data_IF_412776087709
#
_entry.id   IF_412776087709
#
_cell.length_a   1.000
_cell.length_b   1.000
_cell.length_c   1.000
_cell.angle_alpha   90.00
_cell.angle_beta   90.00
_cell.angle_gamma   90.00
#
_symmetry.space_group_name_H-M   'P 1'
#
loop_
_entity.id
_entity.type
_entity.pdbx_description
1 polymer ?
#
# COMPACT_ATOMS: atom_id res chain seq x y z
N UNK A 1 -2.85 13.95 -16.08
CA UNK A 1 -3.56 14.54 -15.22
C UNK A 1 -3.05 14.54 -13.90
N UNK A 2 -3.21 15.87 -13.30
CA UNK A 2 -2.85 16.45 -12.22
C UNK A 2 -3.87 15.59 -10.97
N UNK A 3 -3.94 14.49 -10.05
CA UNK A 3 -4.44 14.25 -9.16
C UNK A 3 -4.90 15.73 -8.30
N UNK A 4 -6.45 15.42 -7.95
CA UNK A 4 -7.50 16.78 -7.88
C UNK A 4 -6.63 17.14 -6.14
N UNK A 5 -6.35 18.10 -5.70
CA UNK A 5 -5.89 18.42 -4.71
C UNK A 5 -6.68 17.58 -3.10
N UNK A 6 -8.50 17.96 -3.59
CA UNK A 6 -8.86 17.91 -2.61
C UNK A 6 -8.77 15.69 -2.16
N UNK A 7 -8.41 15.15 -3.23
CA UNK A 7 -8.47 13.78 -3.45
C UNK A 7 -7.06 13.56 -2.52
N UNK A 8 -6.28 14.21 -3.03
CA UNK A 8 -4.75 14.39 -2.15
C UNK A 8 -4.93 14.42 -0.45
N UNK A 9 -5.42 15.63 -0.34
CA UNK A 9 -5.63 15.49 1.18
C UNK A 9 -6.78 14.59 1.85
N UNK A 10 -7.43 14.26 1.22
CA UNK A 10 -8.47 13.08 1.83
C UNK A 10 -8.01 11.50 1.68
N UNK A 11 -6.65 11.69 1.22
CA UNK A 11 -5.96 10.90 1.21
C UNK A 11 -4.97 10.68 2.33
N UNK A 12 -4.52 11.45 2.60
CA UNK A 12 -3.43 12.26 3.98
C UNK A 12 -4.82 12.39 4.93
N UNK A 13 -5.79 12.99 4.97
CA UNK A 13 -6.26 12.43 6.27
C UNK A 13 -6.97 11.25 6.17
N UNK A 14 -7.06 10.35 5.34
CA UNK A 14 -7.06 8.87 6.08
C UNK A 14 -6.07 8.02 6.08
N UNK A 15 -4.95 8.83 6.72
CA UNK A 15 -3.92 8.25 7.08
C UNK A 15 -4.08 8.01 8.47
N UNK A 16 -3.71 6.35 9.12
CA UNK A 16 -3.66 6.65 10.54
C UNK A 16 -2.25 7.02 11.38
N UNK A 17 -1.48 7.56 10.72
CA UNK A 17 -0.32 8.18 11.20
C UNK A 17 -0.58 9.56 11.03
N UNK A 18 -0.13 10.26 12.00
CA UNK A 18 0.06 12.23 12.12
C UNK A 18 0.80 12.52 10.82
N UNK A 19 -0.02 13.09 10.35
CA UNK A 19 1.38 13.56 8.94
C UNK A 19 1.32 15.25 9.18
N UNK A 20 2.63 15.78 9.38
CA UNK A 20 2.93 16.87 8.88
C UNK A 20 3.60 17.50 7.40
N UNK A 21 3.46 18.77 7.48
CA UNK A 21 4.04 19.17 5.83
C UNK A 21 4.55 20.53 6.28
N UNK A 22 5.94 20.83 6.25
CA UNK A 22 6.44 21.81 6.53
C UNK A 22 7.18 22.54 5.13
N UNK A 23 7.24 23.78 4.93
CA UNK A 23 7.43 24.69 3.77
C UNK A 23 9.37 25.10 3.74
N UNK A 24 10.07 23.98 3.33
CA UNK A 24 11.58 23.64 2.98
C UNK A 24 11.99 25.37 2.66
N UNK A 25 11.34 25.99 1.93
CA UNK A 25 12.03 27.24 1.79
C UNK A 25 11.89 28.62 1.83
N UNK A 26 11.10 28.44 4.06
CA UNK A 26 11.00 29.60 4.89
C UNK A 26 12.05 28.84 5.77
N UNK A 27 12.68 29.61 6.18
CA UNK A 27 13.24 29.83 7.37
C UNK A 27 12.69 29.53 8.66
N UNK A 28 12.84 28.17 9.53
CA UNK A 28 12.44 27.80 10.15
C UNK A 28 11.21 26.36 10.48
N UNK A 29 11.37 26.02 8.57
CA UNK A 29 10.24 25.02 8.46
C UNK A 29 8.81 25.36 8.86
N UNK A 30 8.29 26.63 8.44
CA UNK A 30 6.79 26.41 9.00
C UNK A 30 6.13 25.30 8.54
N UNK A 31 5.07 24.89 9.44
CA UNK A 31 4.15 23.95 8.82
C UNK A 31 3.36 24.55 7.89
N UNK A 32 3.13 24.08 6.73
CA UNK A 32 1.95 24.51 5.91
C UNK A 32 0.87 23.34 5.71
N UNK A 33 0.88 22.74 6.38
CA UNK A 33 -0.35 21.35 6.75
C UNK A 33 -0.04 20.13 8.19
N UNK A 34 -1.28 20.02 8.36
CA UNK A 34 -1.35 18.79 9.39
C UNK A 34 -3.05 17.94 8.92
N UNK A 35 -2.53 16.91 9.08
CA UNK A 35 -3.94 15.93 9.07
C UNK A 35 -4.47 15.67 10.78
N UNK A 36 -6.42 15.38 10.50
CA UNK A 36 -6.67 14.49 11.49
C UNK A 36 -5.95 13.87 12.56
N UNK A 37 -5.20 13.22 12.35
CA UNK A 37 -4.73 12.20 13.00
C UNK A 37 -3.15 12.52 13.84
N UNK A 38 -2.87 13.72 13.13
CA UNK A 38 -1.80 14.38 13.91
C UNK A 38 -2.65 15.54 14.96
N UNK A 39 -3.31 16.23 14.98
CA UNK A 39 -4.15 16.60 15.67
C UNK A 39 -4.79 16.20 17.03
N UNK A 40 -4.96 14.95 16.72
CA UNK A 40 -5.54 13.77 17.81
C UNK A 40 -4.17 13.27 18.50
N UNK A 41 -3.08 13.25 17.83
CA UNK A 41 -1.73 12.94 18.64
C UNK A 41 -0.68 14.03 19.35
N UNK A 42 -1.10 15.12 19.08
CA UNK A 42 -0.53 16.56 19.52
C UNK A 42 -1.31 16.99 20.30
N UNK A 43 -2.50 16.79 20.60
CA UNK A 43 -3.56 17.95 21.22
C UNK A 43 -3.61 19.37 20.59
N UNK A 44 -3.09 19.50 19.16
CA UNK A 44 -2.77 21.19 18.41
C UNK A 44 -3.99 21.06 17.63
N UNK A 45 -5.10 22.21 16.87
CA UNK A 45 -5.49 21.73 15.93
C UNK A 45 -4.85 22.67 14.91
N UNK A 46 -5.07 21.97 13.56
CA UNK A 46 -4.19 22.35 12.51
C UNK A 46 -4.08 23.93 12.29
N UNK A 47 -5.22 24.62 13.01
CA UNK A 47 -5.58 26.53 12.33
C UNK A 47 -4.19 27.11 13.77
N UNK A 48 -3.71 26.57 14.59
CA UNK A 48 -2.58 26.77 15.44
C UNK A 48 -1.50 26.22 15.36
N UNK A 49 -1.21 25.09 14.72
CA UNK A 49 0.30 25.38 14.10
C UNK A 49 0.55 25.55 12.88
N UNK A 50 -0.18 25.90 11.95
CA UNK A 50 0.09 27.03 10.32
C UNK A 50 1.01 27.88 10.79
N UNK A 51 2.13 27.95 9.77
CA UNK A 51 3.16 28.90 10.30
C UNK A 51 3.71 28.61 11.67
N UNK A 52 4.07 27.71 11.92
CA UNK A 52 4.54 27.69 13.32
C UNK A 52 5.82 26.58 12.61
N UNK A 53 6.54 26.32 13.49
CA UNK A 53 7.73 25.57 13.63
C UNK A 53 7.65 24.23 14.75
N UNK A 54 7.63 23.25 13.95
CA UNK A 54 7.19 21.61 15.23
C UNK A 54 8.04 22.04 16.39
N UNK A 55 9.26 22.85 16.14
CA UNK A 55 9.92 22.78 17.61
C UNK A 55 9.39 22.89 19.02
N UNK A 56 8.04 23.57 18.51
CA UNK A 56 7.22 23.74 19.87
C UNK A 56 6.56 22.67 20.35
N UNK A 57 6.52 21.79 20.06
CA UNK A 57 6.32 20.47 20.74
C UNK A 57 7.21 19.91 21.60
N UNK A 58 8.77 20.46 21.31
CA UNK A 58 10.14 20.13 22.43
C UNK A 58 9.88 20.94 23.82
N UNK A 59 8.67 21.98 23.82
CA UNK A 59 9.09 22.68 25.21
C UNK A 59 10.26 22.68 25.80
N UNK A 60 11.51 23.33 24.95
CA UNK A 60 12.42 23.68 25.24
C UNK A 60 13.23 22.18 25.47
N UNK A 61 13.28 20.88 25.39
CA UNK A 61 14.09 19.79 25.20
C UNK A 61 14.45 19.53 24.24
N UNK A 62 15.57 20.58 23.69
CA UNK A 62 16.31 20.58 22.40
C UNK A 62 17.86 19.89 22.60
N UNK A 63 18.16 19.08 23.52
CA UNK A 63 19.32 18.23 23.60
C UNK A 63 18.74 16.75 23.71
N UNK A 64 18.28 16.22 22.33
CA UNK A 64 17.64 14.81 22.65
C UNK A 64 18.80 14.01 21.29
N UNK A 65 19.22 13.05 21.33
CA UNK A 65 19.91 12.69 20.32
C UNK A 65 19.09 12.47 18.85
N UNK A 66 17.99 12.02 19.36
CA UNK A 66 16.91 12.04 17.77
C UNK A 66 16.63 13.46 17.12
N UNK A 67 16.83 14.52 17.94
CA UNK A 67 16.78 15.99 17.47
C UNK A 67 18.07 16.37 16.69
N UNK A 68 19.32 15.93 17.06
CA UNK A 68 20.55 16.34 16.46
C UNK A 68 20.79 15.24 15.18
N UNK A 69 20.02 13.96 15.09
CA UNK A 69 20.11 13.46 14.19
C UNK A 69 19.19 13.94 13.20
N UNK A 70 17.86 14.47 13.44
CA UNK A 70 16.81 15.37 12.99
C UNK A 70 17.28 16.47 11.92
N UNK A 71 18.04 17.80 13.01
CA UNK A 71 18.57 18.59 12.20
C UNK A 71 19.69 18.60 11.27
N UNK A 72 20.67 17.44 11.52
CA UNK A 72 21.44 16.91 10.33
C UNK A 72 20.63 16.42 8.97
N UNK A 73 19.64 15.88 9.37
CA UNK A 73 18.62 15.45 8.18
C UNK A 73 18.26 16.62 7.25
N UNK A 74 17.54 17.21 8.14
CA UNK A 74 17.05 18.77 7.37
C UNK A 74 18.13 19.45 7.01
N UNK A 75 19.01 19.90 7.23
CA UNK A 75 20.04 20.50 6.45
C UNK A 75 21.26 19.68 5.51
N UNK A 76 20.86 18.49 5.58
CA UNK A 76 21.69 17.85 4.30
C UNK A 76 20.32 17.30 3.44
N UNK A 77 19.00 17.68 3.51
CA UNK A 77 18.31 17.39 2.62
C UNK A 77 17.60 16.07 2.64
N UNK A 78 17.85 15.06 3.45
CA UNK A 78 17.81 13.60 3.17
C UNK A 78 16.47 13.34 4.26
N UNK A 79 16.36 12.30 3.83
CA UNK A 79 15.30 11.21 4.67
C UNK A 79 15.75 10.65 5.83
N UNK A 80 15.06 10.87 7.20
CA UNK A 80 15.38 10.55 8.48
C UNK A 80 14.23 9.85 9.11
N UNK A 81 14.58 9.10 10.31
CA UNK A 81 13.78 8.31 11.49
C UNK A 81 14.43 8.49 12.53
N UNK A 82 13.19 9.15 13.17
CA UNK A 82 13.85 9.58 14.94
C UNK A 82 12.95 9.19 15.85
N UNK A 83 13.61 9.19 16.72
CA UNK A 83 12.46 8.68 18.30
C UNK A 83 12.48 10.13 19.12
N UNK A 84 11.54 11.08 19.24
CA UNK A 84 11.92 12.06 19.81
C UNK A 84 10.68 12.12 21.26
N UNK A 85 10.89 12.76 22.35
CA UNK A 85 10.42 13.04 23.40
C UNK A 85 9.33 14.77 22.65
N UNK A 86 8.11 14.39 22.78
CA UNK A 86 7.34 15.55 22.21
C UNK A 86 6.05 15.96 23.20
N UNK A 87 5.43 16.80 23.57
CA UNK A 87 4.80 16.95 24.43
C UNK A 87 3.32 17.78 23.69
N UNK A 88 2.25 17.14 24.33
CA UNK A 88 0.57 17.76 23.63
C UNK A 88 0.29 19.11 24.14
N UNK A 89 -0.84 19.38 24.03
CA UNK A 89 -1.02 21.10 24.08
C UNK A 89 -1.42 20.95 25.62
N UNK A 90 -1.71 19.98 25.78
CA UNK A 90 -2.15 19.66 27.63
C UNK A 90 -1.02 19.62 28.18
N UNK A 91 0.34 19.62 27.81
CA UNK A 91 1.55 19.36 28.50
C UNK A 91 1.81 17.76 28.59
N UNK A 92 1.10 17.13 28.41
CA UNK A 92 1.22 15.33 28.68
C UNK A 92 2.47 15.04 27.48
N UNK A 93 3.85 14.06 28.23
CA UNK A 93 4.72 14.04 27.24
C UNK A 93 4.11 12.55 26.56
N UNK A 94 4.60 12.61 25.50
CA UNK A 94 4.85 11.46 24.66
C UNK A 94 6.09 10.97 23.62
N UNK A 95 6.31 9.93 23.47
CA UNK A 95 7.14 9.30 22.45
C UNK A 95 6.87 9.43 20.99
N UNK A 96 7.24 10.20 20.34
CA UNK A 96 6.93 10.89 19.07
C UNK A 96 7.91 9.83 17.98
N UNK A 97 7.88 8.57 17.27
CA UNK A 97 8.57 7.91 16.36
C UNK A 97 8.25 8.88 14.93
N UNK A 98 9.42 9.47 14.59
CA UNK A 98 9.29 10.59 13.44
C UNK A 98 10.18 10.07 12.22
N UNK A 99 9.00 10.29 11.33
CA UNK A 99 10.39 10.15 10.05
C UNK A 99 10.20 11.45 8.82
N UNK A 100 10.99 11.44 8.70
CA UNK A 100 11.15 12.72 7.63
C UNK A 100 11.41 12.43 6.72
N UNK A 101 10.73 13.52 5.13
CA UNK A 101 10.91 12.80 4.24
C UNK A 101 10.71 14.30 3.02
N UNK A 102 12.32 14.53 2.67
CA UNK A 102 11.89 15.58 1.45
C UNK A 102 11.14 15.65 0.18
N UNK A 103 10.21 16.36 -0.45
CA UNK A 103 9.68 16.59 -1.22
C UNK A 103 10.33 17.60 -1.82
N UNK A 104 10.25 17.37 -3.18
CA UNK A 104 10.89 17.85 -4.28
C UNK A 104 10.53 18.37 -5.25
N UNK A 105 10.44 19.66 -6.21
CA UNK A 105 9.52 20.16 -7.21
C UNK A 105 10.27 19.56 -8.87
N UNK A 106 9.77 20.53 -9.42
CA UNK A 106 9.64 19.49 -10.83
C UNK A 106 11.45 19.69 -10.86
N UNK A 107 12.07 20.99 -10.41
CA UNK A 107 13.46 21.15 -10.74
C UNK A 107 14.32 20.20 -9.95
N UNK A 108 13.74 19.63 -8.82
CA UNK A 108 14.64 18.58 -8.53
C UNK A 108 14.88 19.32 -6.91
N UNK A 109 14.39 20.61 -6.66
CA UNK A 109 14.91 21.46 -5.34
C UNK A 109 13.81 20.45 -4.46
N UNK A 110 14.34 20.91 -2.96
CA UNK A 110 13.50 20.30 -2.21
C UNK A 110 12.64 22.03 -1.71
N UNK A 111 11.14 21.56 -1.77
CA UNK A 111 10.64 22.57 -2.06
C UNK A 111 9.42 22.25 -0.35
N UNK A 112 9.12 20.97 -0.23
CA UNK A 112 9.22 21.07 1.31
C UNK A 112 9.23 19.53 2.07
N UNK A 113 9.44 19.33 3.43
CA UNK A 113 9.10 18.41 4.32
C UNK A 113 8.19 17.46 4.38
N UNK A 114 7.50 16.56 4.24
CA UNK A 114 6.90 15.80 5.26
C UNK A 114 7.21 15.24 6.03
N UNK A 115 6.72 14.91 7.09
CA UNK A 115 6.96 14.34 8.22
C UNK A 115 5.53 13.10 9.18
N UNK A 116 6.08 11.94 9.04
CA UNK A 116 4.70 11.42 9.43
C UNK A 116 5.28 10.67 11.06
N UNK A 117 4.22 10.38 12.15
CA UNK A 117 4.43 10.72 13.27
C UNK A 117 3.56 9.83 13.82
N UNK A 118 4.08 8.74 15.25
CA UNK A 118 3.54 7.63 15.72
C UNK A 118 3.81 7.79 16.97
N UNK A 119 2.80 7.37 17.92
CA UNK A 119 3.11 7.11 19.37
C UNK A 119 3.71 6.09 19.47
N UNK A 120 5.17 5.91 19.84
CA UNK A 120 6.62 5.41 19.84
C UNK A 120 6.04 4.18 21.42
N UNK A 121 5.86 3.17 20.98
CA UNK A 121 6.05 2.15 22.66
C UNK A 121 7.18 2.00 23.32
N UNK A 122 7.05 2.19 24.47
CA UNK A 122 8.14 2.40 25.60
C UNK A 122 9.12 1.35 25.61
N UNK A 123 8.84 0.22 25.03
CA UNK A 123 9.77 -1.12 24.48
C UNK A 123 11.48 -0.19 23.46
N UNK A 124 11.12 0.37 22.54
CA UNK A 124 11.75 0.93 21.68
C UNK A 124 13.09 1.74 22.38
N UNK A 125 12.86 2.31 23.34
CA UNK A 125 13.64 3.66 24.02
C UNK A 125 15.26 2.55 24.38
N UNK A 126 15.37 1.04 24.25
CA UNK A 126 16.45 0.34 24.71
C UNK A 126 17.46 -0.11 23.85
N UNK A 127 17.09 0.00 22.18
CA UNK A 127 17.75 -0.75 20.74
C UNK A 127 17.78 0.29 19.94
N UNK A 128 17.99 1.79 20.53
CA UNK A 128 18.17 2.84 19.42
C UNK A 128 20.11 2.72 19.33
N UNK A 129 20.55 2.18 20.30
CA UNK A 129 22.25 2.51 19.70
C UNK A 129 22.81 2.03 19.11
N UNK A 130 22.24 1.20 17.70
CA UNK A 130 22.67 0.35 16.92
C UNK A 130 21.89 0.65 15.44
N UNK A 131 21.23 1.50 14.89
CA UNK A 131 21.13 1.67 13.15
C UNK A 131 21.81 2.68 12.76
N UNK A 132 23.10 2.67 12.48
CA UNK A 132 23.30 3.86 11.03
C UNK A 132 22.72 3.06 9.75
N UNK A 133 22.68 4.32 9.06
CA UNK A 133 22.62 4.84 7.80
C UNK A 133 22.54 3.70 6.62
N UNK A 134 20.87 3.99 6.66
CA UNK A 134 20.58 3.21 4.83
C UNK A 134 19.29 3.84 4.80
N UNK A 135 19.50 5.30 4.49
CA UNK A 135 18.07 6.27 3.92
C UNK A 135 17.46 5.86 2.49
N UNK A 136 18.43 4.64 1.86
CA UNK A 136 17.65 4.40 0.46
C UNK A 136 16.39 3.09 0.80
N UNK A 137 16.87 2.55 1.55
CA UNK A 137 16.05 1.19 2.06
C UNK A 137 14.53 1.90 2.80
N UNK A 138 15.12 2.55 3.56
CA UNK A 138 13.73 3.34 4.24
C UNK A 138 12.82 3.87 3.28
N UNK A 139 13.44 4.43 2.62
CA UNK A 139 11.95 5.33 1.63
C UNK A 139 11.70 4.31 0.82
N UNK A 140 11.94 3.36 0.23
CA UNK A 140 11.44 1.90 -0.48
C UNK A 140 10.75 1.07 0.76
N UNK A 141 10.94 0.88 1.90
CA UNK A 141 10.07 0.59 2.86
C UNK A 141 8.73 1.75 3.25
N UNK A 142 8.72 2.93 3.01
CA UNK A 142 8.00 3.71 3.13
C UNK A 142 6.85 3.73 1.76
N UNK A 143 7.51 3.54 0.47
CA UNK A 143 6.69 3.90 -0.59
C UNK A 143 5.79 2.49 -0.34
N UNK A 144 6.73 1.37 -0.04
CA UNK A 144 5.68 -0.01 0.01
C UNK A 144 4.51 0.39 1.02
N UNK A 145 4.50 0.75 2.21
CA UNK A 145 3.53 0.87 3.34
C UNK A 145 2.45 1.74 2.28
N UNK A 146 2.24 2.53 2.22
CA UNK A 146 1.50 3.52 1.26
C UNK A 146 1.02 2.12 -0.28
N UNK A 147 1.77 1.94 -0.79
CA UNK A 147 1.67 0.55 -1.83
C UNK A 147 1.14 -0.45 -1.61
N UNK A 148 1.43 -1.09 -0.45
CA UNK A 148 1.05 -2.55 -0.41
C UNK A 148 0.20 -2.70 0.60
N UNK A 149 -0.12 -3.93 0.74
CA UNK A 149 -1.27 -4.25 1.58
C UNK A 149 -0.42 -4.89 2.81
N UNK A 150 -0.50 -4.66 4.07
CA UNK A 150 0.33 -5.15 5.44
C UNK A 150 0.38 -6.33 5.39
N UNK A 151 -0.88 -6.88 5.43
CA UNK A 151 -0.62 -8.22 6.12
C UNK A 151 -0.47 -9.46 4.82
N UNK A 152 -0.61 -8.76 3.12
CA UNK A 152 -0.44 -9.96 2.43
C UNK A 152 0.98 -8.91 1.82
N UNK A 153 1.55 -8.23 1.89
CA UNK A 153 2.69 -7.74 1.08
C UNK A 153 2.51 -7.24 -0.58
N UNK A 154 1.08 -7.50 -0.92
CA UNK A 154 0.62 -7.38 -1.94
C UNK A 154 0.03 -5.83 -2.18
N UNK A 155 0.20 -5.11 -3.44
CA UNK A 155 -0.41 -4.03 -4.04
C UNK A 155 -1.63 -3.95 -3.08
N UNK A 156 -1.56 -2.39 -2.36
CA UNK A 156 -2.79 -2.10 -1.96
C UNK A 156 -4.08 -1.55 -3.25
N UNK A 157 -5.20 -1.81 -3.13
CA UNK A 157 -6.05 -1.68 -4.54
C UNK A 157 -6.19 -0.65 -5.03
N UNK A 158 -5.82 0.83 -4.44
CA UNK A 158 -6.16 1.93 -4.82
C UNK A 158 -4.79 2.14 -5.73
N UNK A 159 -3.78 1.46 -5.35
CA UNK A 159 -2.59 2.12 -6.00
C UNK A 159 -2.46 1.18 -6.69
N UNK A 160 -2.78 -0.32 -6.91
CA UNK A 160 -3.09 -0.92 -8.23
C UNK A 160 -3.91 -0.41 -9.35
N UNK A 161 -4.86 -0.14 -9.01
CA UNK A 161 -5.89 0.81 -9.92
C UNK A 161 -5.26 1.73 -11.07
N UNK A 162 -4.46 2.72 -10.10
CA UNK A 162 -3.85 3.58 -10.57
C UNK A 162 -2.86 3.57 -11.60
N UNK A 163 -2.19 2.36 -11.37
CA UNK A 163 -0.89 1.76 -11.93
C UNK A 163 -1.23 1.20 -13.57
N UNK A 164 -2.60 0.40 -13.04
CA UNK A 164 -3.49 -0.57 -14.02
C UNK A 164 -4.30 0.43 -15.16
N UNK A 165 -4.58 2.00 -14.77
CA UNK A 165 -5.05 2.56 -15.13
C UNK A 165 -3.79 3.23 -16.80
N UNK A 166 -2.99 3.35 -16.09
CA UNK A 166 -2.09 3.87 -16.82
C UNK A 166 -1.39 2.62 -18.01
N UNK A 167 -1.58 1.57 -17.34
CA UNK A 167 -0.80 0.53 -18.55
C UNK A 167 -2.21 0.32 -19.26
N UNK A 168 -3.09 0.13 -19.13
CA UNK A 168 -4.48 -0.13 -19.70
C UNK A 168 -4.46 1.22 -21.13
N UNK A 169 -4.29 2.17 -20.59
CA UNK A 169 -3.87 3.65 -21.32
C UNK A 169 -3.08 3.16 -22.88
N UNK A 170 -1.79 2.87 -22.40
CA UNK A 170 -0.54 2.21 -22.80
C UNK A 170 -1.35 1.47 -23.88
N UNK A 171 -2.24 0.02 -23.28
CA UNK A 171 -2.27 -1.05 -24.25
C UNK A 171 -2.85 -0.66 -24.92
N UNK A 172 -4.47 0.29 -25.05
CA UNK A 172 -5.44 0.95 -25.40
C UNK A 172 -4.60 1.70 -26.89
N UNK A 173 -3.56 2.07 -26.67
CA UNK A 173 -2.59 3.49 -27.56
C UNK A 173 -1.78 2.50 -28.33
N UNK A 174 -0.89 1.48 -27.79
CA UNK A 174 -0.16 0.43 -28.69
C UNK A 174 -0.80 -0.96 -29.34
N UNK A 175 -2.29 -1.18 -29.23
CA UNK A 175 -2.77 -1.92 -29.36
C UNK A 175 -2.07 -3.43 -29.49
N UNK A 176 -1.94 -3.38 -27.87
CA UNK A 176 -0.82 -4.65 -26.96
C UNK A 176 -2.05 -5.24 -26.43
N UNK A 177 -1.82 -6.63 -26.23
CA UNK A 177 -3.05 -7.75 -25.15
C UNK A 177 -3.17 -7.09 -23.92
N UNK A 178 -3.59 -7.24 -22.74
CA UNK A 178 -3.88 -7.30 -21.38
C UNK A 178 -4.42 -8.16 -21.13
N UNK A 179 -4.09 -8.61 -19.95
CA UNK A 179 -4.65 -9.71 -19.50
C UNK A 179 -5.10 -9.66 -17.70
N UNK A 180 -6.46 -9.93 -17.23
CA UNK A 180 -6.35 -9.62 -15.82
C UNK A 180 -7.13 -11.05 -15.30
N UNK A 181 -6.52 -10.95 -14.23
CA UNK A 181 -7.12 -12.12 -13.35
C UNK A 181 -7.73 -11.76 -11.86
N UNK A 182 -8.70 -12.59 -11.98
CA UNK A 182 -9.78 -12.16 -10.67
C UNK A 182 -9.80 -13.51 -9.85
N UNK A 183 -8.80 -13.43 -8.86
CA UNK A 183 -8.97 -14.90 -8.31
C UNK A 183 -9.71 -15.04 -7.08
N UNK A 184 -10.56 -16.29 -6.72
CA UNK A 184 -11.00 -16.05 -5.24
C UNK A 184 -10.83 -17.02 -4.54
N UNK A 185 -10.26 -17.52 -3.32
CA UNK A 185 -10.53 -18.46 -2.24
C UNK A 185 -11.82 -19.46 -2.58
N UNK A 186 -11.35 -20.57 -2.89
CA UNK A 186 -13.12 -21.30 -2.91
C UNK A 186 -13.93 -21.81 -1.23
N UNK A 187 -15.24 -21.23 -1.05
CA UNK A 187 -15.17 -21.66 0.28
C UNK A 187 -15.05 -20.47 1.46
N UNK A 188 -14.20 -19.46 1.22
CA UNK A 188 -13.61 -18.71 1.73
C UNK A 188 -14.30 -18.02 3.39
N UNK A 189 -15.70 -18.57 3.43
CA UNK A 189 -16.51 -18.28 4.47
C UNK A 189 -16.42 -19.42 5.17
N UNK A 190 -16.54 -20.60 4.83
CA UNK A 190 -16.23 -21.68 5.72
C UNK A 190 -15.37 -22.11 6.13
N UNK A 191 -14.52 -21.48 6.17
CA UNK A 191 -13.01 -21.95 6.27
C UNK A 191 -12.42 -20.65 7.30
N UNK A 192 -13.11 -19.26 7.15
CA UNK A 192 -13.10 -18.25 8.44
C UNK A 192 -14.34 -19.16 9.67
N UNK A 193 -15.30 -19.62 9.01
CA UNK A 193 -16.46 -20.56 10.14
C UNK A 193 -15.21 -21.19 11.32
N UNK A 194 -14.51 -22.03 10.67
CA UNK A 194 -14.01 -23.01 11.19
C UNK A 194 -12.88 -22.77 11.86
N UNK A 195 -11.73 -21.47 11.38
CA UNK A 195 -10.21 -21.36 12.18
C UNK A 195 -10.57 -20.45 12.05
N UNK A 196 -11.56 -19.40 12.46
CA UNK A 196 -11.66 -18.03 12.66
C UNK A 196 -10.96 -16.80 11.74
N UNK A 197 -11.20 -15.45 12.13
CA UNK A 197 -10.67 -14.54 11.13
C UNK A 197 -9.27 -14.63 10.90
N UNK A 198 -8.27 -14.25 12.08
CA UNK A 198 -6.92 -14.96 12.18
C UNK A 198 -6.36 -16.07 11.15
N UNK A 199 -7.02 -17.08 11.20
CA UNK A 199 -6.67 -18.39 11.10
C UNK A 199 -7.13 -18.74 9.29
N UNK A 200 -8.54 -17.64 8.42
CA UNK A 200 -8.19 -17.20 7.74
C UNK A 200 -7.26 -16.22 6.62
N UNK A 201 -7.12 -15.20 7.34
CA UNK A 201 -5.89 -14.49 6.97
C UNK A 201 -4.18 -15.06 7.16
N UNK A 202 -4.00 -15.34 7.70
CA UNK A 202 -2.50 -16.04 7.75
C UNK A 202 -2.92 -17.22 6.07
N UNK A 203 -3.90 -17.99 5.96
CA UNK A 203 -4.37 -18.72 4.73
C UNK A 203 -4.46 -17.99 3.85
N UNK A 204 -5.15 -16.90 3.60
CA UNK A 204 -5.00 -15.95 2.79
C UNK A 204 -3.66 -15.01 2.11
N UNK A 205 -2.89 -14.94 3.14
CA UNK A 205 -1.56 -14.52 2.69
C UNK A 205 -0.62 -15.38 2.50
N UNK A 206 -0.69 -17.11 2.91
CA UNK A 206 -0.20 -17.78 1.90
C UNK A 206 -0.70 -17.94 0.37
N UNK A 207 -2.07 -18.04 0.55
CA UNK A 207 -2.21 -18.10 -1.04
C UNK A 207 -2.07 -17.00 -1.94
N UNK A 208 -2.15 -15.84 -1.50
CA UNK A 208 -1.44 -14.22 -2.13
C UNK A 208 -0.70 -14.73 -3.09
N UNK A 209 0.77 -14.79 -2.05
CA UNK A 209 2.00 -14.70 -1.47
C UNK A 209 2.62 -16.11 -3.11
N UNK A 210 1.89 -17.15 -2.62
CA UNK A 210 1.57 -18.51 -3.87
C UNK A 210 0.81 -17.71 -5.28
N UNK A 211 0.17 -17.18 -5.63
CA UNK A 211 0.00 -16.32 -6.72
C UNK A 211 0.37 -15.11 -7.29
N UNK A 212 1.21 -14.38 -6.09
CA UNK A 212 1.88 -13.05 -6.98
C UNK A 212 3.10 -13.73 -7.16
N UNK A 213 3.95 -15.29 -6.75
CA UNK A 213 4.98 -15.42 -7.24
C UNK A 213 5.05 -16.48 -8.49
N UNK A 214 3.76 -16.67 -9.37
CA UNK A 214 3.70 -16.87 -10.60
C UNK A 214 3.89 -15.16 -11.51
N UNK A 215 3.47 -14.50 -11.04
CA UNK A 215 3.89 -12.70 -11.71
C UNK A 215 5.43 -12.53 -11.27
N UNK A 216 5.83 -12.19 -12.05
CA UNK A 216 7.52 -12.54 -12.44
C UNK A 216 8.24 -11.04 -13.08
N UNK A 217 7.28 -10.81 -13.97
CA UNK A 217 7.66 -9.52 -14.94
C UNK A 217 7.37 -8.42 -14.35
N UNK A 218 8.72 -7.47 -13.98
CA UNK A 218 8.79 -6.13 -13.70
C UNK A 218 6.82 -4.78 -14.38
N UNK A 219 6.22 -5.57 -15.21
CA UNK A 219 5.15 -5.04 -15.98
C UNK A 219 4.04 -5.70 -15.04
N UNK A 220 4.41 -7.02 -14.71
CA UNK A 220 2.90 -7.69 -13.54
C UNK A 220 2.37 -6.96 -12.31
N UNK A 221 1.08 -6.82 -11.75
CA UNK A 221 0.87 -6.06 -10.95
C UNK A 221 0.17 -7.25 -10.33
N UNK A 222 0.06 -7.03 -8.72
CA UNK A 222 -0.58 -7.95 -8.20
C UNK A 222 -0.98 -7.33 -6.85
N UNK A 223 -2.27 -7.34 -6.83
CA UNK A 223 -3.10 -6.62 -5.54
C UNK A 223 -3.79 -7.63 -4.45
N UNK A 224 -4.16 -7.03 -3.05
CA UNK A 224 -5.21 -7.15 -2.57
C UNK A 224 -6.49 -7.15 -3.21
N UNK A 225 -7.65 -7.57 -4.11
CA UNK A 225 -8.85 -6.71 -4.30
C UNK A 225 -9.54 -6.62 -3.20
N UNK A 226 -10.28 -7.69 -2.61
CA UNK A 226 -11.40 -7.80 -1.28
C UNK A 226 -10.60 -9.00 -0.30
N UNK A 227 -11.78 -9.03 0.63
CA UNK A 227 -11.85 -10.04 1.91
C UNK A 227 -10.21 -11.43 1.15
N UNK A 228 -11.32 -12.16 0.38
CA UNK A 228 -10.53 -13.64 0.02
C UNK A 228 -9.98 -13.41 -1.74
N UNK A 229 -9.77 -12.20 -2.24
CA UNK A 229 -9.48 -11.67 -3.54
C UNK A 229 -8.16 -11.34 -3.87
N UNK A 230 -7.74 -12.04 -5.00
CA UNK A 230 -6.48 -11.01 -5.51
C UNK A 230 -6.75 -10.73 -6.67
N UNK A 231 -6.09 -9.41 -7.16
CA UNK A 231 -6.64 -9.16 -8.82
C UNK A 231 -4.98 -9.05 -8.91
N UNK A 232 -4.71 -9.62 -10.55
CA UNK A 232 -3.14 -9.60 -11.20
C UNK A 232 -3.52 -8.88 -12.43
N UNK A 233 -2.54 -8.44 -12.88
CA UNK A 233 -2.72 -7.71 -14.34
C UNK A 233 -1.48 -7.94 -15.08
N UNK A 234 -1.21 -8.70 -16.73
CA UNK A 234 0.08 -8.66 -17.14
C UNK A 234 -0.18 -8.03 -18.34
N UNK A 235 1.06 -7.49 -19.26
CA UNK A 235 0.52 -6.94 -20.69
C UNK A 235 1.16 -8.31 -21.61
N UNK A 236 1.27 -8.34 -22.80
CA UNK A 236 1.97 -9.33 -23.79
C UNK A 236 1.43 -10.78 -23.45
N UNK A 237 0.28 -10.72 -22.93
CA UNK A 237 0.02 -12.05 -22.54
C UNK A 237 -1.40 -12.85 -23.75
N UNK A 238 -1.58 -13.39 -24.37
CA UNK A 238 -2.48 -13.98 -25.92
C UNK A 238 -3.26 -14.62 -25.09
N UNK A 239 -4.41 -14.45 -25.21
CA UNK A 239 -5.61 -15.05 -24.57
C UNK A 239 -5.79 -16.65 -24.30
N UNK A 240 -5.10 -17.37 -25.50
CA UNK A 240 -4.87 -19.11 -25.02
C UNK A 240 -3.39 -19.15 -24.14
N UNK A 241 -2.79 -18.75 -23.90
CA UNK A 241 -2.37 -18.62 -22.70
C UNK A 241 -2.07 -17.76 -21.25
N UNK A 242 -3.23 -17.15 -21.33
CA UNK A 242 -3.63 -16.87 -19.95
C UNK A 242 -4.99 -17.98 -19.37
N UNK A 243 -5.49 -18.30 -20.08
CA UNK A 243 -6.15 -19.77 -19.38
C UNK A 243 -5.26 -20.49 -18.83
N UNK A 244 -3.92 -20.92 -19.60
CA UNK A 244 -3.22 -22.14 -19.81
C UNK A 244 -1.94 -21.12 -18.11
N UNK A 245 -2.04 -20.00 -18.34
CA UNK A 245 -1.19 -19.31 -16.47
C UNK A 245 -2.30 -19.56 -15.63
N UNK A 246 -3.49 -19.56 -16.16
CA UNK A 246 -4.48 -19.69 -14.72
C UNK A 246 -3.94 -21.05 -14.26
N UNK A 247 -4.23 -21.59 -15.00
CA UNK A 247 -4.31 -23.40 -14.64
C UNK A 247 -2.86 -23.75 -13.78
N UNK A 248 -1.67 -22.81 -14.15
CA UNK A 248 -0.44 -22.95 -13.54
C UNK A 248 -0.53 -22.27 -11.71
N UNK A 249 -1.43 -20.98 -11.96
CA UNK A 249 -1.57 -20.56 -10.86
C UNK A 249 -1.95 -21.30 -9.56
N UNK A 250 -3.73 -21.72 -10.41
CA UNK A 250 -4.23 -22.82 -9.52
C UNK A 250 -3.24 -23.96 -8.79
N UNK A 251 -2.62 -24.70 -9.66
CA UNK A 251 -1.39 -25.77 -9.14
C UNK A 251 -0.93 -25.19 -8.28
N UNK A 252 0.16 -24.25 -8.37
CA UNK A 252 0.72 -23.68 -7.29
C UNK A 252 -0.19 -23.62 -5.83
N UNK A 253 -1.28 -23.25 -6.15
CA UNK A 253 -2.04 -23.17 -4.79
C UNK A 253 -2.61 -24.44 -4.29
N UNK A 254 -2.74 -25.17 -5.13
CA UNK A 254 -2.99 -26.77 -4.63
C UNK A 254 -1.56 -27.04 -3.81
N UNK A 255 -0.75 -27.17 -4.62
CA UNK A 255 0.40 -27.45 -3.86
C UNK A 255 1.08 -26.96 -2.37
N UNK A 256 0.19 -25.79 -2.01
CA UNK A 256 0.46 -25.11 -0.48
C UNK A 256 -0.12 -26.51 0.50
N UNK A 257 -1.11 -27.41 -0.19
CA UNK A 257 -1.74 -28.55 0.84
C UNK A 257 -2.01 -28.11 1.72
N UNK A 258 -3.18 -26.74 2.16
CA UNK A 258 -3.98 -26.06 3.03
C UNK A 258 -4.90 -26.91 3.05
N UNK A 259 -5.27 -27.68 4.45
CA UNK A 259 -6.09 -28.45 4.43
C UNK A 259 -7.64 -27.52 4.56
N UNK A 260 -8.66 -28.00 3.94
CA UNK A 260 -9.53 -27.02 4.06
C UNK A 260 -11.19 -28.31 4.54
N UNK A 261 -11.55 -28.10 6.04
CA UNK A 261 -12.63 -29.41 6.34
C UNK A 261 -13.67 -29.42 5.74
N UNK A 262 -14.15 -27.97 5.66
CA UNK A 262 -15.68 -28.01 4.99
C UNK A 262 -15.80 -27.30 2.99
N UNK A 263 -14.44 -27.79 2.52
CA UNK A 263 -14.42 -26.82 0.97
C UNK A 263 -15.23 -28.82 0.13
N UNK A 264 -16.03 -28.34 -0.48
CA UNK A 264 -16.37 -28.98 -1.84
C UNK A 264 -15.80 -29.44 -2.98
N UNK A 265 -15.80 -30.91 -2.61
CA UNK A 265 -14.95 -31.36 -4.19
C UNK A 265 -13.15 -31.37 -3.27
N UNK A 266 -13.01 -30.74 -2.66
CA UNK A 266 -11.55 -30.98 -2.23
C UNK A 266 -11.11 -30.83 -0.62
N UNK A 267 -10.06 -31.77 -0.42
CA UNK A 267 -9.59 -31.70 0.97
C UNK A 267 -8.73 -30.71 1.32
N UNK A 268 -8.60 -29.76 0.41
CA UNK A 268 -7.28 -28.53 0.36
C UNK A 268 -8.34 -27.14 0.08
N UNK A 269 -7.37 -26.25 -0.13
CA UNK A 269 -8.26 -24.57 -0.57
C UNK A 269 -7.68 -24.99 -2.08
N UNK A 270 -8.51 -24.05 -2.68
CA UNK A 270 -8.48 -24.16 -4.10
C UNK A 270 -9.20 -22.52 -3.92
N UNK A 271 -8.81 -22.25 -5.40
CA UNK A 271 -8.44 -21.21 -6.20
C UNK A 271 -9.85 -21.54 -7.16
N UNK A 272 -10.53 -20.17 -7.44
CA UNK A 272 -11.38 -20.33 -8.40
C UNK A 272 -10.98 -18.87 -9.33
N UNK A 273 -10.59 -18.45 -10.60
CA UNK A 273 -10.54 -17.22 -11.29
C UNK A 273 -11.43 -16.99 -12.74
N UNK A 274 -12.21 -15.32 -12.72
CA UNK A 274 -12.51 -14.89 -13.72
C UNK A 274 -11.68 -14.31 -14.39
N UNK A 275 -10.94 -14.48 -15.67
CA UNK A 275 -9.87 -14.06 -16.75
C UNK A 275 -10.74 -13.33 -17.92
N UNK A 276 -9.70 -12.04 -18.09
CA UNK A 276 -9.95 -11.51 -19.26
C UNK A 276 -8.65 -11.09 -20.07
N UNK A 277 -8.46 -11.68 -21.46
CA UNK A 277 -7.26 -11.43 -21.98
C UNK A 277 -7.86 -10.71 -23.40
N UNK A 278 -7.23 -9.68 -23.64
CA UNK A 278 -7.81 -8.92 -25.18
C UNK A 278 -7.04 -7.84 -25.08
N UNK A 279 -6.82 -7.13 -26.42
CA UNK A 279 -6.50 -5.78 -26.56
C UNK A 279 -7.48 -4.94 -26.06
N UNK A 280 -7.35 -3.78 -25.20
CA UNK A 280 -8.75 -3.04 -24.68
C UNK A 280 -9.37 -2.34 -26.15
N UNK A 281 -10.46 -2.31 -25.84
CA UNK A 281 -11.21 -1.44 -27.07
C UNK A 281 -10.95 -0.04 -26.45
N UNK A 282 -10.78 1.11 -27.40
CA UNK A 282 -10.75 2.71 -27.96
C UNK A 282 -11.52 3.22 -26.36
N UNK A 283 -12.57 3.14 -26.76
CA UNK A 283 -14.35 3.34 -26.06
C UNK A 283 -13.79 2.45 -24.80
N UNK A 284 -13.13 1.79 -24.04
CA UNK A 284 -13.79 0.84 -23.03
C UNK A 284 -12.62 1.74 -21.61
N UNK A 285 -13.71 1.70 -20.55
CA UNK A 285 -12.73 1.77 -19.44
C UNK A 285 -12.16 0.99 -18.88
N UNK A 286 -11.28 1.33 -17.69
CA UNK A 286 -10.47 0.10 -16.78
C UNK A 286 -11.16 -0.86 -16.06
N UNK A 287 -12.50 -0.27 -15.58
CA UNK A 287 -13.53 -0.76 -14.68
C UNK A 287 -14.56 -1.37 -15.38
N UNK A 288 -14.62 -1.22 -16.69
CA UNK A 288 -15.20 -1.89 -17.88
C UNK A 288 -14.60 -3.47 -17.93
N UNK A 289 -12.97 -3.46 -18.21
CA UNK A 289 -12.48 -4.46 -18.25
C UNK A 289 -12.27 -5.21 -16.47
N UNK A 290 -12.26 -5.12 -15.75
CA UNK A 290 -11.88 -5.67 -14.57
C UNK A 290 -13.61 -6.12 -14.19
N UNK A 291 -14.62 -5.22 -14.74
CA UNK A 291 -16.13 -6.39 -14.14
C UNK A 291 -16.25 -7.26 -15.24
N UNK A 292 -15.61 -7.34 -16.70
CA UNK A 292 -15.66 -8.83 -17.14
C UNK A 292 -14.86 -9.80 -16.64
N UNK A 293 -13.78 -9.46 -15.98
CA UNK A 293 -13.11 -10.56 -14.88
C UNK A 293 -14.17 -10.98 -14.04
N UNK A 294 -14.78 -9.52 -13.60
CA UNK A 294 -15.83 -9.80 -12.29
C UNK A 294 -17.14 -10.74 -12.42
N UNK A 295 -17.75 -10.71 -13.68
CA UNK A 295 -18.47 -11.08 -14.04
C UNK A 295 -18.34 -12.87 -14.71
N UNK A 296 -16.99 -13.09 -14.97
CA UNK A 296 -16.75 -14.60 -15.03
C UNK A 296 -16.24 -15.12 -13.82
N UNK A 297 -15.78 -14.55 -12.80
CA UNK A 297 -15.60 -15.64 -11.49
C UNK A 297 -16.82 -15.64 -10.82
N UNK A 298 -18.00 -14.74 -11.25
CA UNK A 298 -19.50 -14.86 -10.59
C UNK A 298 -20.10 -15.96 -11.01
N UNK A 299 -19.41 -16.59 -12.14
CA UNK A 299 -20.27 -18.00 -13.04
C UNK A 299 -19.05 -19.18 -12.65
N UNK A 300 -18.51 -18.83 -12.53
CA UNK A 300 -17.13 -19.98 -11.96
C UNK A 300 -17.81 -21.08 -11.13
N UNK A 301 -17.87 -22.15 -10.89
CA UNK A 301 -17.73 -23.34 -10.17
C UNK A 301 -16.76 -23.11 -8.66
N UNK A 302 -16.23 -24.11 -8.16
CA UNK A 302 -15.07 -24.38 -7.16
C UNK A 302 -14.74 -24.61 -8.09
N UNK A 303 -13.13 -24.25 -8.08
CA UNK A 303 -12.07 -25.06 -8.54
C UNK A 303 -12.09 -24.96 -10.00
N UNK A 304 -12.74 -24.04 -10.40
CA UNK A 304 -12.84 -23.82 -12.09
C UNK A 304 -12.15 -21.89 -12.10
N UNK A 305 -11.69 -22.17 -13.87
CA UNK A 305 -11.25 -20.75 -14.57
C UNK A 305 -12.32 -20.55 -15.84
N UNK A 306 -13.15 -19.67 -15.38
CA UNK A 306 -13.28 -18.88 -16.74
C UNK A 306 -12.74 -17.80 -17.48
N UNK A 307 -12.97 -17.89 -18.88
CA UNK A 307 -12.43 -16.77 -19.38
C UNK A 307 -13.59 -15.92 -20.50
N UNK A 308 -13.63 -14.51 -20.08
CA UNK A 308 -14.60 -13.85 -21.13
C UNK A 308 -14.05 -13.79 -22.61
N UNK A 309 -15.01 -14.12 -23.22
CA UNK A 309 -15.15 -14.23 -25.07
C UNK A 309 -14.52 -13.09 -25.03
N UNK A 310 -13.52 -12.63 -26.15
CA UNK A 310 -12.65 -11.81 -26.93
C UNK A 310 -13.64 -10.69 -27.47
#
# INVERSE_FOLDING_TARGET
MSLDWLVLQSLIDASPDGVVVCDARVPGWPVTYVNHAFEQLSGYQQQEMLGRSLSMLQRGENQQEGLQQLRAALKQGVACRVVVRNYRKDGAQFVNEMQLVPIRDTHGQISHFASFHRLGSRAISATIGEIGADSSMNTQRMLAHVREDRQTGLLRRSYFEDLLRRDFALAQREQRPMSIFLFSIDNAASYRDVFGVAGAEVTFKRVASAIAGCFRRSSDLCARWEEARVIAATLTTQPDDAMRFGQVVQGRVRDLAIHHPRAAGSRYVTISAGIISRIPDKQESVEQFIAHATHELSTCGVNQLMQAAG
#
